data_IF_643869441294
#
_entry.id   IF_643869441294
#
_cell.length_a   1.000
_cell.length_b   1.000
_cell.length_c   1.000
_cell.angle_alpha   90.00
_cell.angle_beta   90.00
_cell.angle_gamma   90.00
#
_symmetry.space_group_name_H-M   'P 1'
#
loop_
_entity.id
_entity.type
_entity.pdbx_description
1 polymer ?
#
# COMPACT_ATOMS: atom_id res chain seq x y z
N UNK A 1 -16.62 14.61 -21.61
CA UNK A 1 -15.14 15.12 -20.84
C UNK A 1 -15.31 15.66 -19.79
N UNK A 2 -14.51 15.17 -18.77
CA UNK A 2 -14.19 15.52 -17.32
C UNK A 2 -13.77 17.27 -17.54
N UNK A 3 -13.87 17.73 -16.68
CA UNK A 3 -13.88 19.42 -16.72
C UNK A 3 -12.83 19.53 -15.44
N UNK A 4 -11.69 20.13 -16.10
CA UNK A 4 -10.78 19.96 -14.98
C UNK A 4 -10.04 21.69 -14.97
N UNK A 5 -9.44 22.30 -13.66
CA UNK A 5 -9.21 23.61 -12.97
C UNK A 5 -7.96 23.56 -13.34
N UNK A 6 -7.59 24.93 -14.70
CA UNK A 6 -6.88 25.53 -14.76
C UNK A 6 -5.26 25.81 -14.42
N UNK A 7 -5.75 25.49 -13.48
CA UNK A 7 -4.39 26.12 -12.31
C UNK A 7 -3.75 24.90 -11.74
N UNK A 8 -4.50 24.52 -11.28
CA UNK A 8 -4.52 22.65 -10.35
C UNK A 8 -4.24 21.25 -11.18
N UNK A 9 -5.31 21.22 -12.23
CA UNK A 9 -5.08 20.26 -13.07
C UNK A 9 -5.71 19.15 -12.40
N UNK A 10 -6.41 19.18 -11.57
CA UNK A 10 -7.72 18.43 -10.82
C UNK A 10 -8.73 19.14 -10.99
N UNK A 11 -10.14 17.88 -11.57
CA UNK A 11 -10.96 17.92 -11.36
C UNK A 11 -11.89 19.45 -10.70
N UNK A 12 -12.50 20.46 -11.78
CA UNK A 12 -12.52 21.30 -11.81
C UNK A 12 -13.74 21.21 -10.31
N UNK A 13 -13.40 22.72 -9.19
CA UNK A 13 -14.19 22.70 -7.89
C UNK A 13 -14.89 24.01 -8.64
N UNK A 14 -15.67 23.93 -7.44
CA UNK A 14 -17.25 25.18 -7.37
C UNK A 14 -15.75 26.91 -7.08
N UNK A 15 -16.71 28.08 -7.76
CA UNK A 15 -16.33 29.25 -7.34
C UNK A 15 -16.16 29.48 -5.65
N UNK A 16 -15.36 29.64 -5.27
CA UNK A 16 -15.24 30.03 -3.53
C UNK A 16 -14.28 28.89 -3.17
N UNK A 17 -14.33 27.91 -3.69
CA UNK A 17 -13.09 26.75 -3.28
C UNK A 17 -11.78 26.91 -3.45
N UNK A 18 -10.60 27.29 -3.24
CA UNK A 18 -9.17 27.20 -3.60
C UNK A 18 -9.01 25.87 -3.97
N UNK A 19 -7.95 25.85 -5.07
CA UNK A 19 -6.84 25.06 -4.97
C UNK A 19 -6.51 23.81 -4.13
N UNK A 20 -5.84 24.94 -3.24
CA UNK A 20 -5.35 24.28 -1.82
C UNK A 20 -6.24 23.37 -1.48
N UNK A 21 -7.76 23.46 -0.98
CA UNK A 21 -8.75 22.71 -0.68
C UNK A 21 -8.72 21.34 -1.13
N UNK A 22 -8.86 21.29 -2.43
CA UNK A 22 -9.20 20.14 -3.53
C UNK A 22 -7.89 19.47 -3.35
N UNK A 23 -6.92 19.88 -3.14
CA UNK A 23 -5.54 19.35 -2.94
C UNK A 23 -4.89 18.52 -1.66
N UNK A 24 -5.41 18.81 -0.52
CA UNK A 24 -5.24 18.39 0.77
C UNK A 24 -6.22 17.62 1.09
N UNK A 25 -7.46 17.37 0.25
CA UNK A 25 -8.95 16.56 0.50
C UNK A 25 -8.07 15.13 -0.49
N UNK A 26 -7.78 15.78 -1.57
CA UNK A 26 -6.98 14.82 -2.51
C UNK A 26 -5.75 13.77 -1.53
N UNK A 27 -5.15 14.39 -1.14
CA UNK A 27 -3.87 14.10 -0.26
C UNK A 27 -4.65 12.98 0.65
N UNK A 28 -5.39 13.86 1.73
CA UNK A 28 -6.08 12.99 2.88
C UNK A 28 -6.63 11.34 1.99
N UNK A 29 -7.27 11.70 1.20
CA UNK A 29 -8.05 10.20 0.70
C UNK A 29 -7.30 9.56 -0.22
N UNK A 30 -6.02 10.15 -1.03
CA UNK A 30 -4.65 9.02 -1.57
C UNK A 30 -4.08 8.43 0.26
N UNK A 31 -3.55 9.26 0.60
CA UNK A 31 -3.23 8.31 2.45
C UNK A 31 -4.26 7.35 3.34
N UNK A 32 -5.24 7.67 3.47
CA UNK A 32 -6.51 6.61 3.93
C UNK A 32 -6.38 5.49 2.86
N UNK A 33 -6.55 6.03 1.63
CA UNK A 33 -6.88 4.60 0.65
C UNK A 33 -5.48 3.77 0.49
N UNK A 34 -4.20 4.85 0.54
CA UNK A 34 -2.81 3.68 0.89
C UNK A 34 -2.58 2.92 2.20
N UNK A 35 -2.99 3.68 3.14
CA UNK A 35 -3.49 3.09 4.64
C UNK A 35 -4.24 1.80 4.64
N UNK A 36 -5.15 1.71 3.92
CA UNK A 36 -6.20 0.50 4.34
C UNK A 36 -5.63 -0.96 3.51
N UNK A 37 -4.84 -0.68 2.03
CA UNK A 37 -4.27 -1.00 1.68
C UNK A 37 -2.87 -1.54 2.19
N UNK A 38 -2.07 -1.37 2.53
CA UNK A 38 -1.03 -1.43 2.88
C UNK A 38 -1.19 -2.87 4.01
N UNK A 39 -2.04 -3.16 4.43
CA UNK A 39 -2.17 -4.14 5.75
C UNK A 39 -2.52 -5.57 4.30
N UNK A 40 -3.07 -5.12 3.23
CA UNK A 40 -3.68 -5.82 2.32
C UNK A 40 -3.15 -6.66 1.82
N UNK A 41 -2.72 -8.13 1.95
CA UNK A 41 -2.10 -8.99 1.09
C UNK A 41 -3.02 -10.16 0.14
N UNK A 42 -2.19 -10.49 -1.09
CA UNK A 42 -2.48 -11.47 -1.90
C UNK A 42 -2.04 -12.46 -2.34
N UNK A 43 -2.85 -14.20 -2.53
CA UNK A 43 -2.42 -14.49 -2.60
C UNK A 43 -1.70 -14.86 -4.12
N UNK A 44 -0.36 -15.03 -4.09
CA UNK A 44 0.46 -15.46 -4.96
C UNK A 44 -0.14 -16.30 -5.80
N UNK A 45 -1.16 -17.18 -5.87
CA UNK A 45 -1.36 -17.92 -7.30
C UNK A 45 -2.70 -17.37 -7.46
N UNK A 46 -3.84 -17.06 -7.20
CA UNK A 46 -5.50 -16.56 -7.60
C UNK A 46 -5.66 -15.13 -7.07
N UNK A 47 -4.40 -14.54 -6.42
CA UNK A 47 -4.82 -13.03 -6.35
C UNK A 47 -5.63 -12.59 -5.31
N UNK A 48 -6.47 -13.30 -4.50
CA UNK A 48 -7.33 -13.29 -3.47
C UNK A 48 -6.54 -12.27 -2.23
N UNK A 49 -7.62 -11.31 -2.18
CA UNK A 49 -6.83 -10.47 -0.97
C UNK A 49 -7.26 -11.16 0.46
N UNK A 50 -6.09 -11.21 1.45
CA UNK A 50 -6.56 -11.63 2.36
C UNK A 50 -5.74 -10.56 3.74
N UNK A 51 -6.12 -10.49 4.57
CA UNK A 51 -5.21 -10.25 6.09
C UNK A 51 -5.74 -11.06 6.82
N UNK A 52 -4.25 -11.17 8.17
CA UNK A 52 -4.21 -12.02 8.61
C UNK A 52 -4.56 -10.87 10.58
N UNK A 53 -5.34 -11.55 11.54
CA UNK A 53 -5.78 -10.65 12.39
C UNK A 53 -4.78 -11.90 13.58
N UNK A 54 -4.83 -12.50 13.75
CA UNK A 54 -4.21 -13.52 14.48
C UNK A 54 -3.39 -14.85 14.15
N UNK A 55 -2.77 -15.89 15.37
CA UNK A 55 -1.89 -17.16 14.93
C UNK A 55 -0.47 -17.01 14.31
N UNK A 56 -0.24 -17.93 13.66
CA UNK A 56 1.10 -18.53 12.61
C UNK A 56 0.96 -17.45 11.90
N UNK A 57 1.98 -17.33 11.24
CA UNK A 57 2.12 -16.24 9.61
C UNK A 57 2.44 -17.99 8.50
N UNK A 58 1.99 -19.02 8.61
CA UNK A 58 1.82 -19.97 7.51
C UNK A 58 0.34 -19.21 7.23
N UNK A 59 0.05 -19.19 5.86
CA UNK A 59 -1.04 -18.95 5.17
C UNK A 59 -1.72 -20.01 4.21
N UNK A 60 -2.75 -20.67 4.16
CA UNK A 60 -3.75 -21.30 3.29
C UNK A 60 -4.34 -20.56 2.81
N UNK A 61 -4.53 -20.31 1.47
CA UNK A 61 -5.40 -20.19 0.19
C UNK A 61 -6.68 -21.02 0.35
N UNK A 62 -7.49 -20.91 -0.12
CA UNK A 62 -8.95 -21.33 -0.53
C UNK A 62 -8.65 -21.52 -1.46
N UNK A 63 -7.58 -21.43 -2.73
CA UNK A 63 -6.48 -22.38 -4.10
C UNK A 63 -5.83 -23.49 -3.63
N UNK A 64 -5.44 -23.72 -2.53
CA UNK A 64 -4.17 -24.62 -1.75
C UNK A 64 -3.51 -23.97 -1.61
N UNK A 65 -2.51 -22.78 -2.32
CA UNK A 65 -1.25 -22.39 -2.19
C UNK A 65 -1.06 -22.10 -0.96
N UNK A 66 0.11 -22.39 -0.29
CA UNK A 66 0.24 -22.21 0.96
C UNK A 66 1.71 -20.87 0.29
N UNK A 67 1.92 -19.82 1.65
CA UNK A 67 2.55 -18.49 1.32
C UNK A 67 2.56 -18.25 2.64
N UNK A 68 4.05 -17.24 2.65
CA UNK A 68 4.27 -16.71 4.23
C UNK A 68 3.77 -14.97 4.08
N UNK A 69 3.14 -15.12 5.72
CA UNK A 69 2.18 -13.62 5.91
C UNK A 69 3.45 -12.64 5.22
N UNK A 70 4.88 -12.90 6.59
CA UNK A 70 5.42 -11.57 6.13
C UNK A 70 6.05 -11.33 4.68
N UNK A 71 6.73 -12.59 4.30
CA UNK A 71 7.95 -12.34 2.81
C UNK A 71 6.74 -12.67 2.12
N UNK A 72 5.56 -12.60 1.80
CA UNK A 72 4.52 -13.37 0.67
C UNK A 72 4.47 -14.09 -0.36
N UNK A 73 6.14 -14.99 0.23
CA UNK A 73 6.55 -15.99 -0.78
C UNK A 73 5.66 -17.22 -1.15
N UNK A 74 5.71 -17.86 -1.77
CA UNK A 74 4.96 -19.29 -1.96
C UNK A 74 6.09 -19.94 -1.00
N UNK A 75 5.81 -20.58 -0.04
CA UNK A 75 6.80 -21.69 0.99
C UNK A 75 5.96 -23.50 0.82
N UNK A 76 6.43 -24.05 1.29
CA UNK A 76 6.34 -25.59 1.27
C UNK A 76 5.02 -25.94 2.62
N UNK A 77 4.23 -26.81 2.30
CA UNK A 77 3.09 -27.04 3.51
C UNK A 77 4.15 -27.62 4.62
N UNK A 78 5.20 -27.85 5.18
CA UNK A 78 5.84 -27.91 6.09
C UNK A 78 6.09 -26.82 7.11
N UNK A 79 7.19 -26.52 7.69
CA UNK A 79 7.04 -25.25 8.59
C UNK A 79 8.55 -25.20 8.54
N UNK A 80 9.65 -25.77 7.53
CA UNK A 80 11.12 -25.48 6.85
C UNK A 80 11.41 -23.88 6.42
N UNK A 81 9.90 -22.97 6.32
CA UNK A 81 10.37 -21.27 6.51
C UNK A 81 10.40 -20.81 7.45
N UNK A 82 10.16 -21.64 9.03
CA UNK A 82 9.87 -20.47 9.92
C UNK A 82 10.77 -21.22 11.05
N UNK A 83 11.62 -19.93 11.71
CA UNK A 83 12.04 -20.31 12.94
C UNK A 83 10.67 -20.24 14.28
N UNK A 84 11.38 -20.37 15.70
CA UNK A 84 10.36 -20.14 16.50
C UNK A 84 11.40 -20.23 18.03
N UNK A 85 10.03 -19.41 18.81
CA UNK A 85 10.88 -18.81 19.74
C UNK A 85 11.17 -20.06 21.18
N UNK A 86 12.07 -20.54 21.24
CA UNK A 86 13.61 -19.99 22.08
C UNK A 86 14.70 -19.88 20.58
N UNK A 87 14.03 -20.52 19.48
CA UNK A 87 15.63 -20.89 18.28
C UNK A 87 15.61 -19.63 17.64
N UNK A 88 17.21 -19.08 17.19
CA UNK A 88 17.76 -17.41 17.21
C UNK A 88 17.24 -17.69 15.51
N UNK A 89 17.30 -16.57 15.19
CA UNK A 89 16.66 -15.90 14.12
C UNK A 89 17.71 -16.84 12.70
N UNK A 90 17.59 -17.82 11.68
CA UNK A 90 18.09 -18.34 10.95
C UNK A 90 18.07 -17.25 9.74
N UNK A 91 19.32 -17.29 8.59
CA UNK A 91 18.80 -16.52 7.59
C UNK A 91 18.36 -17.20 6.58
N UNK A 92 17.26 -16.65 5.85
CA UNK A 92 16.22 -17.02 5.29
C UNK A 92 14.84 -17.72 5.65
N UNK A 93 14.52 -18.01 6.81
CA UNK A 93 13.57 -17.95 7.28
C UNK A 93 12.96 -16.90 8.43
N UNK A 94 11.75 -17.04 8.71
CA UNK A 94 10.42 -15.90 8.68
C UNK A 94 10.03 -16.12 10.65
N UNK A 95 10.28 -15.51 11.01
CA UNK A 95 9.53 -15.88 12.61
C UNK A 95 8.12 -16.85 12.29
N UNK A 96 7.55 -17.97 12.66
CA UNK A 96 6.44 -18.64 12.44
C UNK A 96 5.64 -17.69 13.58
N UNK A 97 5.53 -17.04 14.50
CA UNK A 97 4.75 -16.14 15.24
C UNK A 97 4.79 -14.66 15.28
N UNK A 98 4.26 -13.57 14.68
CA UNK A 98 4.85 -12.12 15.17
C UNK A 98 2.93 -11.25 15.86
N UNK A 99 3.24 -10.20 16.32
CA UNK A 99 2.05 -9.31 16.83
C UNK A 99 1.60 -8.93 15.51
N UNK A 100 0.65 -9.11 14.83
CA UNK A 100 -0.02 -8.55 13.47
C UNK A 100 -0.27 -7.43 13.86
N UNK A 101 -0.83 -6.58 14.97
CA UNK A 101 -1.13 -5.34 14.55
C UNK A 101 -0.03 -4.27 14.42
N UNK A 102 1.65 -5.02 15.44
CA UNK A 102 2.96 -4.58 15.40
C UNK A 102 2.63 -4.40 13.94
N UNK A 103 2.79 -4.93 13.18
CA UNK A 103 3.26 -5.42 11.96
C UNK A 103 2.50 -4.18 11.32
N UNK A 104 1.06 -4.12 11.22
CA UNK A 104 -0.15 -3.69 10.03
C UNK A 104 0.22 -2.35 10.52
N UNK A 105 0.61 -1.76 11.82
CA UNK A 105 0.79 -0.29 12.49
C UNK A 105 2.08 0.19 11.65
N UNK A 106 3.20 -0.56 11.40
CA UNK A 106 4.04 -0.22 10.75
C UNK A 106 4.30 0.07 9.13
N UNK A 107 3.39 -0.95 8.88
CA UNK A 107 3.36 -1.48 6.69
C UNK A 107 2.42 0.38 6.92
N UNK A 108 1.00 1.20 7.16
CA UNK A 108 0.27 1.70 7.52
C UNK A 108 1.20 2.98 7.46
N UNK A 109 1.98 3.14 8.76
CA UNK A 109 3.41 4.20 8.51
C UNK A 109 3.45 4.61 7.27
N UNK A 110 4.48 3.37 6.97
CA UNK A 110 5.07 3.28 5.98
C UNK A 110 4.29 3.77 4.78
N UNK A 111 3.28 3.43 4.51
CA UNK A 111 2.65 3.43 3.14
C UNK A 111 2.15 5.07 3.32
N UNK A 112 1.49 5.67 4.27
CA UNK A 112 1.40 6.98 4.80
C UNK A 112 2.31 8.02 4.24
N UNK A 113 4.26 7.83 4.85
CA UNK A 113 4.78 8.67 4.51
C UNK A 113 5.24 8.71 3.17
N UNK A 114 5.14 7.17 2.46
CA UNK A 114 5.44 7.11 0.93
C UNK A 114 4.48 8.28 -0.02
N UNK A 115 3.26 7.78 0.71
CA UNK A 115 2.02 8.46 0.01
C UNK A 115 2.08 9.83 -0.11
N UNK A 116 2.34 10.53 0.93
CA UNK A 116 2.77 11.92 1.20
C UNK A 116 4.25 11.99 0.27
N UNK A 117 5.08 11.73 0.63
CA UNK A 117 6.22 12.05 -0.55
C UNK A 117 5.95 12.32 -1.61
N UNK A 118 5.40 10.71 -2.55
CA UNK A 118 5.11 10.83 -3.82
C UNK A 118 3.88 11.77 -4.23
N UNK A 119 2.87 12.53 -3.57
CA UNK A 119 2.00 13.60 -3.84
C UNK A 119 3.13 14.75 -4.08
N UNK A 120 3.72 15.02 -2.94
CA UNK A 120 4.95 15.77 -3.06
C UNK A 120 5.80 16.60 -3.93
N UNK A 121 5.95 15.16 -4.90
CA UNK A 121 7.12 14.87 -5.62
C UNK A 121 6.31 15.41 -6.80
N UNK A 122 5.08 14.78 -7.23
CA UNK A 122 4.25 14.66 -8.36
C UNK A 122 3.75 17.12 -8.58
N UNK A 123 3.95 17.78 -7.31
CA UNK A 123 3.55 18.44 -7.63
C UNK A 123 4.91 19.88 -7.52
N UNK A 124 5.99 18.89 -7.51
CA UNK A 124 6.89 19.91 -7.84
C UNK A 124 7.57 19.95 -9.18
N UNK A 125 7.15 18.66 -10.13
CA UNK A 125 7.49 18.43 -11.78
C UNK A 125 6.92 19.07 -12.04
N UNK A 126 7.98 20.38 -13.03
CA UNK A 126 7.81 21.68 -13.66
C UNK A 126 6.53 20.91 -14.84
N UNK A 127 5.66 22.03 -14.91
CA UNK A 127 4.83 21.84 -16.06
C UNK A 127 4.97 21.17 -17.43
N UNK A 128 4.62 20.29 -17.69
CA UNK A 128 4.61 20.02 -19.44
C UNK A 128 4.05 21.13 -20.12
N UNK A 129 4.81 22.11 -21.01
CA UNK A 129 4.21 22.93 -21.48
C UNK A 129 3.46 22.56 -22.47
N UNK A 130 2.32 22.57 -22.11
CA UNK A 130 1.03 22.41 -23.34
C UNK A 130 1.59 24.15 -24.05
N UNK A 131 2.05 23.83 -25.34
CA UNK A 131 2.27 23.93 -26.63
C UNK A 131 1.08 24.11 -27.43
N UNK A 132 0.44 25.35 -27.07
CA UNK A 132 -1.03 25.79 -27.92
C UNK A 132 -1.25 25.68 -29.22
N UNK A 133 -1.15 24.19 -29.68
CA UNK A 133 -1.42 24.15 -31.20
C UNK A 133 -2.71 25.23 -31.59
N UNK A 134 -1.49 26.54 -32.31
CA UNK A 134 -2.80 27.60 -33.04
C UNK A 134 -3.81 26.81 -34.08
N UNK A 135 -4.74 27.19 -33.91
CA UNK A 135 -5.81 27.08 -35.20
C UNK A 135 -7.03 28.44 -34.86
#
# INVERSE_FOLDING_TARGET
KALTCIHCQLPAHPRGETCLKLKVEKLRLKVEDSMANAVIRKCHACAKPYTKTDGCNRIQCICGAQMCYICKKKIQPNYDHFYDFPEEPEIGKCPLQTNSEDLHNVERTSAARKTEATFDHQLSLPRPSTSYASY
#
